data_IF_364682297073
#
_entry.id   IF_364682297073
#
_cell.length_a   1.000
_cell.length_b   1.000
_cell.length_c   1.000
_cell.angle_alpha   90.00
_cell.angle_beta   90.00
_cell.angle_gamma   90.00
#
_symmetry.space_group_name_H-M   'P 1'
#
loop_
_entity.id
_entity.type
_entity.pdbx_description
1 polymer ?
#
# COMPACT_ATOMS: atom_id res chain seq x y z
N UNK A 1 6.85 1.68 13.06
CA UNK A 1 5.56 1.97 13.80
C UNK A 1 5.51 3.33 13.27
N UNK A 2 4.41 3.54 12.15
CA UNK A 2 4.28 4.57 12.01
C UNK A 2 3.54 5.95 12.89
N UNK A 3 3.46 6.97 13.01
CA UNK A 3 2.82 7.91 13.54
C UNK A 3 0.94 7.63 13.21
N UNK A 4 0.52 7.42 14.17
CA UNK A 4 -0.96 6.95 14.27
C UNK A 4 -1.88 8.21 13.60
N UNK A 5 -2.75 8.13 12.52
CA UNK A 5 -3.73 9.65 12.44
C UNK A 5 -2.40 10.68 11.98
N UNK A 6 -1.16 10.33 11.68
CA UNK A 6 -0.04 11.40 11.05
C UNK A 6 -0.59 11.94 9.49
N UNK A 7 -1.61 10.99 8.70
CA UNK A 7 -1.81 11.16 7.16
C UNK A 7 -3.44 12.01 7.04
N UNK A 8 -4.28 11.43 8.28
CA UNK A 8 -5.37 11.99 8.08
C UNK A 8 -5.45 13.47 8.49
N UNK A 9 -4.26 13.82 10.17
CA UNK A 9 -4.02 15.17 9.76
C UNK A 9 -3.18 16.16 9.49
N UNK A 10 -2.43 15.27 7.77
CA UNK A 10 -1.52 16.46 7.12
C UNK A 10 -3.08 16.40 5.71
N UNK A 11 -3.58 15.39 5.52
CA UNK A 11 -4.97 15.87 4.84
C UNK A 11 -5.94 16.76 5.07
N UNK A 12 -6.32 16.65 6.81
CA UNK A 12 -7.15 17.89 7.26
C UNK A 12 -6.47 19.26 6.81
N UNK A 13 -5.21 19.34 8.08
CA UNK A 13 -4.12 20.45 8.05
C UNK A 13 -3.61 21.09 6.70
N UNK A 14 -3.12 20.27 5.81
CA UNK A 14 -2.02 21.06 5.53
C UNK A 14 -2.59 20.03 3.69
N UNK A 15 -3.48 21.13 3.19
CA UNK A 15 -4.18 21.11 1.97
C UNK A 15 -2.99 21.25 0.72
N UNK A 16 -2.11 22.38 0.87
CA UNK A 16 -1.11 22.14 -0.36
C UNK A 16 0.09 20.98 -0.04
N UNK A 17 -0.09 20.21 0.83
CA UNK A 17 0.87 19.13 0.55
C UNK A 17 0.10 18.17 0.18
N UNK A 18 -1.57 17.88 -0.46
CA UNK A 18 -1.99 17.05 -1.11
C UNK A 18 -2.69 17.35 -2.28
N UNK A 19 -2.55 16.26 -3.31
CA UNK A 19 -2.30 16.91 -4.48
C UNK A 19 -3.59 15.57 -5.38
N UNK A 20 -4.30 15.78 -5.52
CA UNK A 20 -5.28 14.64 -6.85
C UNK A 20 -4.74 14.39 -8.17
N UNK A 21 -3.80 13.21 -8.19
CA UNK A 21 -3.01 13.17 -9.61
C UNK A 21 -3.30 12.05 -10.55
N UNK A 22 -2.74 12.27 -11.90
CA UNK A 22 -3.21 10.93 -12.45
C UNK A 22 -1.64 10.79 -12.61
N UNK A 23 -1.51 9.31 -12.39
CA UNK A 23 0.32 8.70 -12.21
C UNK A 23 0.98 8.80 -13.56
N UNK A 24 0.46 8.85 -14.43
CA UNK A 24 0.64 8.70 -15.98
C UNK A 24 1.14 10.40 -16.22
N UNK A 25 0.54 11.25 -15.88
CA UNK A 25 0.99 12.44 -15.43
C UNK A 25 1.89 12.80 -15.31
N UNK A 26 2.29 12.62 -13.88
CA UNK A 26 3.01 12.66 -13.26
C UNK A 26 4.73 12.23 -13.15
N UNK A 27 4.23 11.01 -13.62
CA UNK A 27 5.68 9.98 -13.48
C UNK A 27 6.41 10.29 -15.16
N UNK A 28 5.39 10.59 -16.48
CA UNK A 28 6.27 10.53 -17.25
C UNK A 28 5.69 12.39 -17.90
N UNK A 29 5.63 13.29 -17.06
CA UNK A 29 5.83 14.51 -17.23
C UNK A 29 7.31 15.11 -17.33
N UNK A 30 7.30 16.58 -17.48
CA UNK A 30 8.58 17.07 -18.01
C UNK A 30 9.95 17.33 -16.87
N UNK A 31 9.30 16.35 -15.72
CA UNK A 31 9.89 16.92 -14.22
C UNK A 31 9.70 14.87 -13.89
N UNK A 32 9.89 14.53 -14.68
CA UNK A 32 10.24 12.70 -14.49
C UNK A 32 11.84 12.22 -14.14
N UNK A 33 12.07 12.18 -13.10
CA UNK A 33 13.21 12.06 -12.19
C UNK A 33 14.22 10.81 -13.16
N UNK A 34 13.45 9.86 -13.67
CA UNK A 34 13.76 8.72 -14.95
C UNK A 34 13.80 8.84 -15.74
N UNK A 35 15.51 8.27 -16.92
CA UNK A 35 15.61 8.46 -18.16
C UNK A 35 14.55 7.56 -18.96
N UNK A 36 13.96 6.11 -18.29
CA UNK A 36 13.39 5.07 -18.69
C UNK A 36 11.75 4.92 -18.27
N UNK A 37 11.48 3.64 -18.48
CA UNK A 37 10.26 3.44 -17.47
C UNK A 37 10.17 3.85 -16.31
N UNK A 38 8.91 4.17 -15.96
CA UNK A 38 9.21 4.54 -14.29
C UNK A 38 8.36 3.28 -13.81
N UNK A 39 9.23 3.36 -12.63
CA UNK A 39 9.34 1.91 -11.69
C UNK A 39 8.42 2.63 -10.43
N UNK A 40 7.70 1.70 -9.55
CA UNK A 40 6.90 2.47 -8.46
C UNK A 40 7.13 1.06 -7.13
N UNK A 41 7.29 1.13 -6.37
CA UNK A 41 7.33 0.30 -5.48
C UNK A 41 5.73 0.30 -4.72
N UNK A 42 5.29 -0.64 -4.29
CA UNK A 42 3.59 -0.99 -3.96
C UNK A 42 3.84 -1.79 -3.09
N UNK A 43 3.38 -1.81 -1.83
CA UNK A 43 2.98 -2.13 -0.60
C UNK A 43 1.67 -2.78 -0.64
N UNK A 44 2.07 -4.39 -0.59
CA UNK A 44 1.27 -5.04 -1.36
C UNK A 44 -0.38 -5.12 -0.31
N UNK A 45 -0.07 -4.90 1.40
CA UNK A 45 -1.02 -4.75 2.14
C UNK A 45 -1.40 -3.92 2.26
N UNK A 46 -1.09 -2.30 1.63
CA UNK A 46 -1.75 -1.21 1.86
C UNK A 46 -2.81 -1.18 0.63
N UNK A 47 -2.31 -1.99 -0.51
CA UNK A 47 -3.48 -2.42 -1.95
C UNK A 47 -4.75 -4.00 -1.72
N UNK A 48 -4.53 -4.25 -0.05
CA UNK A 48 -5.11 -5.41 -0.39
C UNK A 48 -7.07 -5.34 -0.96
N UNK A 49 -7.17 -4.04 -0.45
CA UNK A 49 -9.21 -3.90 -1.06
C UNK A 49 -8.84 -4.13 -2.46
N UNK A 50 -7.85 -3.82 -3.44
CA UNK A 50 -8.24 -3.69 -4.62
C UNK A 50 -7.84 -5.18 -5.39
N UNK A 51 -7.24 -5.88 -4.23
CA UNK A 51 -6.68 -7.39 -4.99
C UNK A 51 -7.53 -8.60 -4.36
N UNK A 52 -7.89 -8.29 -2.88
CA UNK A 52 -8.94 -9.39 -2.49
C UNK A 52 -9.43 -8.42 -1.25
N UNK A 53 -10.67 -7.62 -1.57
CA UNK A 53 -11.20 -6.77 -1.14
C UNK A 53 -12.56 -7.17 -0.63
N UNK A 54 -13.59 -6.35 0.76
CA UNK A 54 -14.26 -6.90 1.38
C UNK A 54 -15.62 -6.88 0.55
N UNK A 55 -15.79 -6.52 -1.11
CA UNK A 55 -16.44 -7.13 -1.68
C UNK A 55 -16.35 -8.96 -2.42
N UNK A 56 -15.61 -9.16 -1.99
CA UNK A 56 -15.07 -10.79 -2.37
C UNK A 56 -15.86 -11.75 -1.49
N UNK A 57 -16.25 -12.92 -1.68
CA UNK A 57 -16.94 -13.89 -0.61
C UNK A 57 -15.53 -13.92 -0.26
N UNK A 58 -15.58 -13.49 0.85
CA UNK A 58 -14.06 -13.56 1.64
C UNK A 58 -14.39 -14.94 2.98
N UNK A 59 -15.90 -15.15 3.46
CA UNK A 59 -16.30 -15.47 4.46
C UNK A 59 -15.91 -17.33 4.58
N UNK A 60 -15.91 -17.85 3.43
CA UNK A 60 -15.33 -19.36 3.68
C UNK A 60 -14.26 -19.26 3.05
N UNK A 61 -13.83 -17.81 3.01
CA UNK A 61 -11.95 -17.85 2.52
C UNK A 61 -12.28 -18.51 0.46
N UNK A 62 -11.03 -18.52 -0.05
CA UNK A 62 -10.67 -19.37 -1.43
C UNK A 62 -11.18 -17.98 -2.36
N UNK A 63 -11.88 -17.86 -3.50
CA UNK A 63 -12.01 -16.64 -4.40
C UNK A 63 -10.81 -16.85 -4.78
N UNK A 64 -9.55 -17.93 -5.14
CA UNK A 64 -8.48 -17.30 -5.83
C UNK A 64 -8.32 -17.34 -7.03
N UNK A 65 -9.61 -17.23 -8.00
CA UNK A 65 -9.80 -17.10 -9.54
C UNK A 65 -10.42 -15.35 -9.45
N UNK A 66 -11.08 -15.35 -8.48
CA UNK A 66 -11.39 -13.89 -8.66
C UNK A 66 -10.21 -13.06 -8.18
N UNK A 67 -9.64 -13.34 -6.92
CA UNK A 67 -7.94 -12.44 -6.82
C UNK A 67 -7.45 -12.47 -7.41
N UNK A 68 -7.31 -13.73 -8.86
CA UNK A 68 -6.25 -13.77 -9.88
C UNK A 68 -6.90 -12.82 -11.09
N UNK A 69 -8.06 -12.27 -11.11
CA UNK A 69 -8.59 -11.89 -11.85
C UNK A 69 -8.08 -10.10 -11.89
N UNK A 70 -8.35 -10.05 -10.48
CA UNK A 70 -7.78 -8.89 -10.01
C UNK A 70 -6.51 -8.73 -9.96
N UNK A 71 -5.33 -9.15 -9.61
CA UNK A 71 -4.42 -9.11 -9.52
C UNK A 71 -3.57 -8.97 -11.32
N UNK A 72 -4.54 -9.50 -12.25
CA UNK A 72 -4.14 -9.27 -13.63
C UNK A 72 -4.68 -7.82 -14.31
N UNK A 73 -5.70 -7.90 -13.57
CA UNK A 73 -6.21 -6.30 -14.02
C UNK A 73 -5.53 -5.28 -13.29
N UNK A 74 -5.29 -5.19 -12.14
CA UNK A 74 -3.74 -4.58 -11.43
C UNK A 74 -2.98 -4.07 -12.37
N UNK A 75 -2.19 -5.00 -12.66
CA UNK A 75 -1.15 -5.42 -13.59
C UNK A 75 -1.16 -4.48 -14.69
N UNK A 76 -2.32 -5.24 -15.49
CA UNK A 76 -2.70 -4.64 -16.44
C UNK A 76 -2.47 -2.90 -16.52
N UNK A 77 -3.52 -2.45 -15.79
CA UNK A 77 -3.67 -1.41 -15.46
C UNK A 77 -2.27 -0.64 -15.35
N UNK A 78 -1.71 -0.79 -14.21
CA UNK A 78 0.03 -0.02 -14.74
C UNK A 78 0.65 -0.36 -16.06
N UNK A 79 1.00 -1.50 -16.50
CA UNK A 79 1.46 -1.48 -17.66
C UNK A 79 0.29 -0.81 -19.50
N UNK A 80 -0.16 -0.80 -19.02
CA UNK A 80 -1.45 0.32 -19.65
C UNK A 80 -0.94 1.92 -19.72
N UNK A 81 -0.08 2.36 -18.40
CA UNK A 81 0.03 3.37 -18.46
C UNK A 81 1.89 3.48 -18.60
N UNK A 82 2.66 2.36 -19.18
CA UNK A 82 3.49 2.43 -19.24
C UNK A 82 4.47 2.66 -17.73
N UNK A 83 4.10 1.74 -16.66
CA UNK A 83 4.46 2.08 -15.01
C UNK A 83 4.92 0.74 -15.04
N UNK A 84 6.12 0.43 -14.94
CA UNK A 84 6.62 -0.60 -14.24
C UNK A 84 5.93 -0.76 -12.52
N UNK A 85 5.64 -1.78 -11.86
CA UNK A 85 5.46 -2.20 -10.22
C UNK A 85 6.52 -3.20 -9.84
N UNK A 86 6.83 -2.91 -8.84
CA UNK A 86 7.28 -4.24 -7.60
C UNK A 86 6.60 -4.14 -6.47
N UNK A 87 5.96 -5.45 -6.08
CA UNK A 87 5.15 -6.18 -5.06
C UNK A 87 6.14 -6.16 -4.07
N UNK A 88 5.88 -5.19 -3.10
CA UNK A 88 6.70 -5.05 -1.41
C UNK A 88 5.75 -6.51 -0.63
N UNK A 89 6.38 -7.55 0.03
CA UNK A 89 5.31 -8.10 0.84
C UNK A 89 6.26 -8.10 2.05
N UNK A 90 5.10 -7.78 3.27
CA UNK A 90 5.80 -7.87 5.07
C UNK A 90 6.91 -9.45 4.95
N UNK A 91 7.66 -9.46 5.36
CA UNK A 91 8.61 -10.24 5.99
C UNK A 91 8.22 -11.11 7.16
N UNK A 92 9.41 -12.28 7.70
CA UNK A 92 9.01 -12.29 9.08
C UNK A 92 9.58 -11.23 9.79
N UNK A 93 8.76 -11.07 10.88
CA UNK A 93 8.96 -10.13 12.12
C UNK A 93 10.52 -10.30 12.76
N UNK A 94 11.11 -8.73 12.82
CA UNK A 94 12.14 -8.51 13.77
C UNK A 94 11.71 -9.26 15.12
N UNK A 95 12.36 -10.27 15.70
CA UNK A 95 12.24 -10.97 17.26
C UNK A 95 11.84 -9.62 18.39
N UNK A 96 12.58 -8.67 17.57
CA UNK A 96 11.92 -7.01 18.53
C UNK A 96 10.82 -7.03 18.67
N UNK A 97 9.83 -7.16 17.96
CA UNK A 97 8.30 -6.83 17.59
C UNK A 97 7.58 -8.16 17.10
N UNK A 98 7.74 -9.15 18.81
CA UNK A 98 7.36 -10.39 18.48
C UNK A 98 6.24 -9.92 19.59
N UNK A 99 5.98 -9.02 20.78
CA UNK A 99 4.76 -8.79 21.64
C UNK A 99 4.09 -8.18 20.71
N UNK A 100 4.48 -7.75 19.96
CA UNK A 100 3.46 -6.63 18.80
C UNK A 100 2.99 -7.76 17.89
N UNK A 101 3.62 -8.59 17.65
CA UNK A 101 3.23 -9.60 16.64
C UNK A 101 2.53 -10.35 17.51
N UNK A 102 2.12 -11.38 18.49
CA UNK A 102 1.68 -11.72 19.25
C UNK A 102 0.12 -11.30 19.46
N UNK A 103 0.24 -9.79 20.02
CA UNK A 103 -0.96 -9.02 20.34
C UNK A 103 -1.93 -8.92 18.78
N UNK A 104 -1.06 -9.10 17.59
CA UNK A 104 -2.23 -9.01 16.38
C UNK A 104 -2.58 -10.11 16.12
N UNK A 105 -1.77 -11.57 16.24
CA UNK A 105 -2.07 -12.58 16.38
C UNK A 105 -3.39 -12.82 17.33
N UNK A 106 -3.57 -12.29 18.46
CA UNK A 106 -4.55 -12.42 19.40
C UNK A 106 -5.75 -11.77 18.54
N UNK A 107 -5.76 -10.60 17.94
CA UNK A 107 -6.64 -9.52 17.80
C UNK A 107 -7.25 -10.07 16.58
N UNK A 108 -6.58 -10.65 15.60
CA UNK A 108 -7.11 -11.67 14.83
C UNK A 108 -8.06 -13.04 15.24
N UNK A 109 -7.05 -13.96 15.77
CA UNK A 109 -8.31 -14.50 16.55
C UNK A 109 -9.34 -14.04 17.14
N UNK A 110 -10.10 -13.06 17.57
CA UNK A 110 -10.64 -12.92 18.56
C UNK A 110 -12.22 -11.61 17.20
N UNK A 111 -11.38 -11.49 16.22
CA UNK A 111 -12.17 -11.01 15.04
C UNK A 111 -12.32 -12.61 14.28
N UNK A 112 -11.87 -13.23 14.20
CA UNK A 112 -12.49 -14.67 13.91
C UNK A 112 -13.53 -15.40 14.35
N UNK A 113 -13.28 -15.39 15.80
CA UNK A 113 -14.24 -15.75 16.75
C UNK A 113 -15.73 -14.93 16.51
N UNK A 114 -15.60 -13.75 16.42
CA UNK A 114 -16.88 -12.95 16.02
C UNK A 114 -17.18 -12.84 15.18
N UNK A 115 -16.65 -13.29 13.93
CA UNK A 115 -17.23 -13.64 12.86
C UNK A 115 -18.15 -14.87 12.91
N UNK A 116 -17.31 -16.43 13.30
CA UNK A 116 -17.99 -17.42 13.24
C UNK A 116 -19.34 -17.29 14.49
N UNK A 117 -18.96 -16.33 15.51
CA UNK A 117 -19.77 -16.33 16.31
C UNK A 117 -21.20 -15.49 15.45
N UNK A 118 -21.09 -14.56 14.98
CA UNK A 118 -22.12 -14.08 14.03
C UNK A 118 -22.84 -14.96 12.88
N UNK A 119 -21.86 -15.46 12.00
CA UNK A 119 -22.46 -16.94 10.96
C UNK A 119 -23.59 -17.70 12.09
N UNK A 120 -22.99 -18.33 12.62
CA UNK A 120 -24.04 -19.41 13.78
C UNK A 120 -25.17 -18.96 14.21
N UNK A 121 -25.21 -17.16 14.75
CA UNK A 121 -26.10 -17.12 15.54
C UNK A 121 -27.37 -16.49 14.53
N UNK A 122 -26.60 -15.30 13.26
CA UNK A 122 -27.25 -14.95 12.42
C UNK A 122 -27.55 -15.80 11.10
N UNK A 123 -27.56 -17.16 10.73
CA UNK A 123 -27.44 -17.59 9.37
C UNK A 123 -27.08 -16.62 7.96
N UNK A 124 -26.08 -16.01 8.27
CA UNK A 124 -25.76 -14.40 7.29
C UNK A 124 -24.45 -13.89 7.32
N UNK A 125 -23.88 -13.94 6.50
CA UNK A 125 -22.66 -13.24 6.30
C UNK A 125 -22.79 -11.83 7.19
N UNK A 126 -21.36 -11.86 8.00
CA UNK A 126 -21.08 -10.83 8.23
C UNK A 126 -21.10 -9.36 7.66
N UNK A 127 -21.41 -8.40 8.01
CA UNK A 127 -21.19 -6.99 7.34
C UNK A 127 -19.42 -6.75 7.11
N UNK A 128 -19.29 -5.49 6.12
CA UNK A 128 -17.87 -5.40 5.62
C UNK A 128 -16.95 -4.72 6.78
N UNK A 129 -17.64 -4.53 8.14
CA UNK A 129 -16.78 -3.78 9.38
C UNK A 129 -16.04 -5.35 10.12
N UNK A 130 -16.94 -6.18 9.34
CA UNK A 130 -16.01 -7.70 10.00
C UNK A 130 -15.22 -8.43 8.58
N UNK A 131 -14.06 -7.35 8.24
CA UNK A 131 -13.68 -8.00 7.03
C UNK A 131 -12.60 -9.00 7.83
N UNK A 132 -12.21 -9.85 7.11
CA UNK A 132 -10.99 -10.71 7.38
C UNK A 132 -10.29 -11.29 6.14
N UNK A 133 -9.10 -11.32 5.89
CA UNK A 133 -8.92 -11.98 4.73
C UNK A 133 -8.01 -12.84 4.66
N UNK A 134 -8.42 -14.29 4.06
CA UNK A 134 -7.67 -15.62 4.55
C UNK A 134 -6.40 -15.81 4.67
N UNK A 135 -5.71 -16.39 5.89
CA UNK A 135 -4.76 -16.69 6.23
C UNK A 135 -3.98 -16.67 5.14
N UNK A 136 -4.23 -16.88 4.37
CA UNK A 136 -3.25 -17.64 2.80
C UNK A 136 -2.96 -16.66 2.02
N UNK A 137 -3.64 -15.56 2.01
CA UNK A 137 -4.11 -14.45 0.74
C UNK A 137 -2.23 -14.14 0.61
N UNK A 138 -1.61 -13.76 1.50
CA UNK A 138 -0.39 -13.43 0.81
C UNK A 138 0.94 -13.96 -0.30
N UNK A 139 0.45 -15.68 0.57
CA UNK A 139 1.04 -16.32 -0.41
C UNK A 139 0.56 -16.53 -1.48
N UNK A 140 -0.89 -17.00 -1.75
CA UNK A 140 -1.58 -16.14 -2.90
C UNK A 140 -1.51 -15.37 -4.07
N UNK A 141 -1.19 -14.38 -3.05
CA UNK A 141 -0.72 -12.51 -3.35
C UNK A 141 0.54 -12.56 -4.45
N UNK A 142 1.49 -13.60 -3.81
CA UNK A 142 3.12 -13.40 -4.36
C UNK A 142 2.76 -13.98 -5.47
N UNK A 143 2.21 -15.29 -5.50
CA UNK A 143 2.45 -16.47 -6.96
C UNK A 143 1.47 -15.79 -7.92
N UNK A 144 0.39 -15.26 -7.37
CA UNK A 144 -0.13 -14.80 -8.85
C UNK A 144 0.44 -13.29 -9.37
N UNK A 145 1.49 -12.59 -8.60
CA UNK A 145 2.12 -11.62 -9.41
C UNK A 145 3.09 -12.15 -9.71
N UNK A 146 3.81 -13.13 -9.48
CA UNK A 146 4.96 -14.09 -9.92
C UNK A 146 4.77 -14.46 -11.62
N UNK A 147 3.13 -15.13 -11.42
CA UNK A 147 2.44 -15.17 -12.88
C UNK A 147 2.42 -14.34 -13.66
N UNK A 148 2.29 -13.00 -13.30
CA UNK A 148 1.64 -11.95 -14.23
C UNK A 148 3.34 -11.38 -14.58
N UNK A 149 4.24 -12.17 -14.47
CA UNK A 149 5.56 -11.58 -14.65
C UNK A 149 5.95 -10.11 -14.14
N UNK A 150 5.12 -9.94 -12.64
CA UNK A 150 5.89 -8.71 -12.02
C UNK A 150 6.97 -8.91 -10.99
N UNK A 151 7.79 -8.40 -10.70
CA UNK A 151 8.88 -8.84 -9.59
C UNK A 151 8.21 -8.84 -8.01
N UNK A 152 8.54 -9.03 -7.21
CA UNK A 152 7.70 -9.76 -6.27
C UNK A 152 9.04 -9.39 -4.97
N UNK A 153 9.34 -8.98 -4.30
CA UNK A 153 10.36 -8.42 -2.88
C UNK A 153 9.35 -8.63 -1.71
N UNK A 154 9.90 -9.27 -0.39
CA UNK A 154 10.07 -9.68 0.89
C UNK A 154 10.98 -9.10 1.47
N UNK A 155 10.41 -8.30 2.23
CA UNK A 155 11.14 -7.18 3.13
C UNK A 155 12.26 -8.66 4.15
N UNK A 156 13.14 -8.08 4.82
CA UNK A 156 13.93 -8.96 5.57
C UNK A 156 13.92 -8.44 7.41
N UNK A 157 13.61 -7.22 7.35
CA UNK A 157 13.64 -6.48 8.92
C UNK A 157 12.18 -5.01 8.59
N UNK A 158 12.33 -3.96 8.34
CA UNK A 158 11.03 -3.48 8.52
C UNK A 158 10.97 -3.23 6.82
N UNK A 159 9.07 -3.28 6.52
CA UNK A 159 9.17 -3.34 5.48
C UNK A 159 9.15 -1.42 4.77
N UNK A 160 8.85 -0.46 5.78
CA UNK A 160 8.60 0.88 5.22
C UNK A 160 10.08 1.53 5.07
N UNK A 161 11.12 1.05 5.95
CA UNK A 161 12.72 1.18 5.92
C UNK A 161 13.19 0.98 4.51
N UNK A 162 13.35 -0.33 4.39
CA UNK A 162 13.65 -1.09 3.07
C UNK A 162 12.84 -0.54 1.72
N UNK A 163 11.78 -0.18 1.81
CA UNK A 163 10.86 0.45 0.75
C UNK A 163 11.89 1.74 0.29
N UNK A 164 11.46 2.75 1.29
CA UNK A 164 12.27 3.85 1.07
C UNK A 164 13.80 4.13 0.56
N UNK A 165 14.61 2.84 0.90
CA UNK A 165 16.02 2.45 1.19
C UNK A 165 16.50 2.30 -0.77
N UNK A 166 15.42 1.14 -0.70
CA UNK A 166 15.37 0.42 -2.09
C UNK A 166 15.10 1.85 -3.52
N UNK A 167 14.22 2.18 -2.74
CA UNK A 167 13.27 3.26 -3.57
C UNK A 167 14.79 4.54 -3.84
N UNK A 168 15.04 4.75 -3.43
CA UNK A 168 16.61 5.30 -2.95
C UNK A 168 17.56 5.41 -3.71
N UNK A 169 17.95 4.14 -3.55
CA UNK A 169 19.29 3.67 -3.92
C UNK A 169 19.09 3.00 -5.23
N UNK A 170 18.04 2.53 -6.26
CA UNK A 170 17.36 2.53 -7.42
C UNK A 170 17.10 3.56 -8.19
N UNK A 171 17.04 4.62 -7.39
CA UNK A 171 16.49 5.77 -8.50
C UNK A 171 15.18 5.94 -8.92
N UNK A 172 14.32 4.90 -7.85
CA UNK A 172 12.91 4.69 -8.31
C UNK A 172 11.84 5.62 -8.62
N UNK A 173 10.79 5.74 -9.04
CA UNK A 173 9.48 6.85 -9.30
C UNK A 173 8.72 7.03 -8.09
N UNK A 174 8.71 6.28 -7.34
CA UNK A 174 8.26 6.19 -6.02
C UNK A 174 7.46 5.39 -5.16
N UNK A 175 6.82 5.06 -4.34
CA UNK A 175 6.11 4.36 -3.21
C UNK A 175 4.50 4.65 -2.96
N UNK A 176 4.02 3.60 -3.50
CA UNK A 176 2.27 3.31 -3.74
C UNK A 176 2.36 2.94 -1.85
N UNK A 177 1.05 3.26 -1.04
CA UNK A 177 1.22 3.24 0.55
C UNK A 177 0.41 4.10 1.01
N UNK A 178 -0.35 3.09 2.00
CA UNK A 178 -1.20 3.85 3.13
C UNK A 178 -0.56 4.02 4.69
N UNK A 179 1.28 4.06 4.62
CA UNK A 179 1.63 4.04 5.75
C UNK A 179 2.02 5.34 6.01
N UNK A 180 1.87 6.04 7.03
CA UNK A 180 2.34 7.66 7.62
C UNK A 180 3.80 7.63 7.59
N UNK A 181 4.75 6.75 7.64
CA UNK A 181 5.92 6.46 7.91
C UNK A 181 6.35 7.35 6.21
N UNK A 182 6.42 7.31 5.25
CA UNK A 182 6.33 7.71 3.97
C UNK A 182 6.09 8.99 3.84
N UNK A 183 5.55 9.57 4.51
CA UNK A 183 5.59 11.33 4.75
C UNK A 183 6.46 12.17 5.36
N UNK A 184 7.60 11.00 6.04
CA UNK A 184 8.85 11.24 7.23
C UNK A 184 9.78 11.30 6.18
N UNK A 185 9.55 9.92 5.64
CA UNK A 185 10.78 9.30 4.40
C UNK A 185 11.21 10.12 2.68
N UNK A 186 12.17 10.46 3.03
CA UNK A 186 12.81 10.91 2.03
C UNK A 186 12.53 9.94 0.60
N UNK A 187 11.56 10.05 -0.02
CA UNK A 187 11.00 9.44 -1.47
C UNK A 187 10.47 10.44 -2.67
N UNK A 188 11.38 10.29 -3.60
CA UNK A 188 10.73 10.86 -4.90
C UNK A 188 9.08 11.01 -4.72
N UNK A 189 8.61 10.18 -4.80
CA UNK A 189 7.08 10.76 -4.94
C UNK A 189 6.40 9.50 -3.55
N UNK A 190 5.41 10.12 -2.69
CA UNK A 190 4.11 9.00 -2.07
C UNK A 190 3.11 9.21 -2.52
N UNK A 191 2.20 8.02 -2.94
CA UNK A 191 1.32 7.86 -3.47
C UNK A 191 0.35 7.05 -2.33
N UNK A 192 -0.84 7.76 -2.35
CA UNK A 192 -1.76 6.85 -1.17
C UNK A 192 -2.52 6.06 -1.96
N UNK A 193 -2.36 4.68 -1.25
CA UNK A 193 -2.88 3.27 -1.91
C UNK A 193 -4.44 3.92 -1.25
N UNK A 194 -4.90 4.71 -0.54
CA UNK A 194 -6.18 4.57 0.12
C UNK A 194 -7.10 4.94 -1.09
N UNK A 195 -6.39 6.21 -1.89
CA UNK A 195 -7.22 7.33 -3.01
C UNK A 195 -7.07 6.38 -4.11
N UNK A 196 -6.15 5.72 -4.38
CA UNK A 196 -5.89 4.77 -5.55
C UNK A 196 -7.45 4.14 -6.30
N UNK A 197 -7.87 4.77 -7.66
CA UNK A 197 -8.64 4.76 -8.51
C UNK A 197 -8.45 4.20 -9.57
N UNK A 198 -9.12 3.63 -10.07
CA UNK A 198 -8.52 2.81 -11.54
C UNK A 198 -9.91 3.35 -12.58
N UNK A 199 -9.61 3.99 -13.64
CA UNK A 199 -10.23 3.73 -14.53
C UNK A 199 -10.41 3.12 -16.05
N UNK A 200 -10.77 3.40 -16.93
CA UNK A 200 -10.63 2.57 -18.43
C UNK A 200 -9.31 3.23 -18.15
N UNK A 201 -9.36 3.99 -18.72
CA UNK A 201 -7.69 5.44 -19.96
C UNK A 201 -7.08 5.54 -18.32
N UNK A 202 -6.98 5.84 -16.75
CA UNK A 202 -6.12 6.42 -16.22
C UNK A 202 -6.44 5.66 -14.69
N UNK A 203 -4.99 5.99 -13.59
CA UNK A 203 -5.10 5.76 -12.56
C UNK A 203 -4.53 7.11 -12.09
N UNK A 204 -5.48 6.78 -10.94
CA UNK A 204 -5.83 8.34 -9.79
C UNK A 204 -5.09 8.15 -8.41
N UNK A 205 -4.27 9.08 -7.99
CA UNK A 205 -4.64 8.59 -6.38
C UNK A 205 -4.01 10.19 -5.93
N UNK A 206 -3.85 10.25 -4.38
CA UNK A 206 -3.67 11.49 -3.66
C UNK A 206 -1.71 11.10 -4.04
N UNK A 207 -1.20 12.52 -4.16
CA UNK A 207 0.41 12.38 -4.02
C UNK A 207 0.18 13.24 -2.82
N UNK A 208 1.25 13.00 -1.84
CA UNK A 208 2.15 13.96 -0.75
C UNK A 208 2.96 14.39 -0.99
N UNK A 209 2.89 15.65 -0.96
CA UNK A 209 3.99 16.88 -1.08
C UNK A 209 5.24 16.75 0.30
N UNK A 210 6.04 16.16 0.54
CA UNK A 210 6.89 16.08 1.88
C UNK A 210 7.36 17.80 2.19
N UNK A 211 7.97 18.61 1.14
CA UNK A 211 8.18 19.65 1.44
C UNK A 211 7.45 20.75 1.86
N UNK A 212 6.32 20.87 1.04
CA UNK A 212 4.87 21.94 1.15
C UNK A 212 4.22 21.35 2.22
N UNK A 213 4.43 20.05 2.79
CA UNK A 213 4.00 19.53 4.21
C UNK A 213 4.77 20.00 5.44
N UNK A 214 6.26 20.00 5.44
CA UNK A 214 6.93 21.15 6.06
C UNK A 214 6.72 22.03 6.29
N UNK A 215 6.94 22.87 4.92
CA UNK A 215 6.49 24.27 5.28
C UNK A 215 5.26 24.48 6.10
N UNK A 216 4.13 23.86 5.69
CA UNK A 216 2.73 24.50 6.19
C UNK A 216 2.53 24.30 7.72
N UNK A 217 3.25 22.56 8.08
CA UNK A 217 3.33 22.70 9.43
C UNK A 217 4.44 23.65 10.42
N UNK A 218 5.05 24.41 9.55
CA UNK A 218 6.09 25.66 10.02
C UNK A 218 7.59 24.43 10.71
N UNK A 219 7.85 23.22 10.41
CA UNK A 219 8.67 22.56 10.58
C UNK A 219 10.18 23.23 9.67
N UNK A 220 11.37 23.51 10.28
CA UNK A 220 12.14 23.61 9.62
C UNK A 220 13.10 22.17 10.08
N UNK A 221 13.98 21.83 8.32
CA UNK A 221 14.96 21.38 8.47
C UNK A 221 15.85 21.77 9.49
N UNK A 222 16.10 20.86 10.38
CA UNK A 222 17.56 20.96 11.30
C UNK A 222 18.65 21.05 10.42
N UNK A 223 18.61 20.27 9.45
CA UNK A 223 20.16 20.04 8.74
C UNK A 223 20.33 21.29 8.33
N UNK A 224 19.71 22.43 8.17
CA UNK A 224 20.32 23.78 7.45
C UNK A 224 21.07 24.41 8.79
N UNK A 225 21.62 24.53 9.85
CA UNK A 225 22.22 24.86 11.09
C UNK A 225 23.55 23.62 11.24
N UNK A 226 24.12 23.86 10.69
CA UNK A 226 25.85 23.84 10.28
C UNK A 226 26.78 24.74 9.62
#
# INVERSE_FOLDING_TARGET
MGIQGLQEYVEANCPKACEEVDLKAVLHGKKATSAGQPVLLVDTKSCLKHLYGPTTDWVCGGQWNEMLRNVEHFTRSFRQQNIEIVMYFDGEGDSRKLYEWIKNQNEKRQLARQILGHVMKMNSYPGKRLYFPPPVVDTCLRLAFLSCGVLVCTSMADLHKEMASYCQGECLAGVISHHADFLVFDVPNYFSADHLKFSKKDITTMRFDREAMLIELTLQDRKSVV
#
